data_IF_903366129421
#
_entry.id   IF_903366129421
#
_cell.length_a   1.000
_cell.length_b   1.000
_cell.length_c   1.000
_cell.angle_alpha   90.00
_cell.angle_beta   90.00
_cell.angle_gamma   90.00
#
_symmetry.space_group_name_H-M   'P 1'
#
loop_
_entity.id
_entity.type
_entity.pdbx_description
1 polymer ?
#
# COMPACT_ATOMS: atom_id res chain seq x y z
N UNK A 1 29.84 -9.99 49.18
CA UNK A 1 28.71 -9.39 49.45
C UNK A 1 27.83 -9.00 48.71
N UNK A 2 28.76 -8.46 47.05
CA UNK A 2 28.27 -7.52 46.11
C UNK A 2 27.82 -8.48 44.44
N UNK A 3 28.25 -9.24 44.47
CA UNK A 3 28.22 -10.01 43.63
C UNK A 3 27.26 -10.50 42.89
N UNK A 4 26.22 -10.72 43.94
CA UNK A 4 24.91 -11.84 43.59
C UNK A 4 23.59 -10.65 43.21
N UNK A 5 23.77 -8.99 43.41
CA UNK A 5 23.36 -8.17 43.64
C UNK A 5 23.46 -7.89 42.33
N UNK A 6 24.96 -7.93 41.59
CA UNK A 6 24.70 -7.42 40.21
C UNK A 6 24.34 -8.59 39.65
N UNK A 7 24.52 -9.87 39.38
CA UNK A 7 24.09 -10.49 38.44
C UNK A 7 21.83 -10.40 38.38
N UNK A 8 21.55 -10.43 39.62
CA UNK A 8 19.86 -9.81 39.63
C UNK A 8 19.89 -8.87 38.65
N UNK A 9 20.51 -7.69 39.02
CA UNK A 9 20.29 -6.57 38.19
C UNK A 9 20.98 -6.79 36.73
N UNK A 10 21.61 -7.50 36.09
CA UNK A 10 21.74 -7.58 34.97
C UNK A 10 20.84 -8.42 34.62
N UNK A 11 20.41 -9.70 35.16
CA UNK A 11 18.86 -10.77 34.81
C UNK A 11 17.60 -10.00 34.11
N UNK A 12 17.68 -8.63 35.60
CA UNK A 12 16.24 -7.98 35.59
C UNK A 12 16.63 -6.88 34.59
N UNK A 13 17.74 -6.08 33.91
CA UNK A 13 17.80 -5.59 32.50
C UNK A 13 17.68 -6.37 31.46
N UNK A 14 18.20 -7.98 31.67
CA UNK A 14 18.32 -8.61 30.55
C UNK A 14 16.06 -8.90 30.32
N UNK A 15 15.45 -9.42 31.52
CA UNK A 15 14.05 -9.24 30.83
C UNK A 15 13.50 -7.65 30.71
N UNK A 16 14.14 -7.17 30.82
CA UNK A 16 13.17 -5.88 30.67
C UNK A 16 13.74 -5.37 29.19
N UNK A 17 14.86 -5.44 28.93
CA UNK A 17 15.24 -5.47 27.19
C UNK A 17 14.86 -6.32 26.50
N UNK A 18 14.31 -7.86 26.88
CA UNK A 18 13.36 -8.74 26.68
C UNK A 18 12.08 -8.36 26.17
N UNK A 19 11.92 -7.83 27.49
CA UNK A 19 9.74 -7.27 27.52
C UNK A 19 9.78 -6.02 26.32
N UNK A 20 10.72 -5.52 26.37
CA UNK A 20 10.55 -4.09 24.84
C UNK A 20 10.74 -4.29 23.69
N UNK A 21 11.40 -5.99 23.76
CA UNK A 21 11.23 -5.91 22.23
C UNK A 21 10.00 -6.34 21.33
N UNK A 22 8.73 -6.41 22.13
CA UNK A 22 7.35 -6.96 21.75
C UNK A 22 6.59 -5.79 22.09
N UNK A 23 6.61 -5.14 21.67
CA UNK A 23 5.73 -4.20 20.83
C UNK A 23 6.18 -4.45 19.33
N UNK A 24 4.92 -4.72 18.53
CA UNK A 24 4.90 -4.56 17.07
C UNK A 24 4.56 -3.03 16.81
N UNK A 25 5.37 -2.01 16.10
CA UNK A 25 5.12 -1.00 16.34
C UNK A 25 4.66 -0.86 14.45
N UNK A 26 3.64 -1.90 14.36
CA UNK A 26 3.12 -2.08 13.42
C UNK A 26 0.92 -1.10 13.95
N UNK A 27 1.31 0.12 13.56
CA UNK A 27 -0.18 0.73 13.47
C UNK A 27 -0.42 -0.06 12.88
N UNK A 28 -1.84 -0.07 12.65
CA UNK A 28 -2.92 -0.75 11.89
C UNK A 28 -2.30 -2.20 11.50
N UNK A 29 -2.04 -2.99 12.55
CA UNK A 29 -2.48 -4.30 12.56
C UNK A 29 -3.91 -4.88 11.99
N UNK A 30 -4.35 -4.79 10.50
CA UNK A 30 -5.55 -5.10 10.02
C UNK A 30 -5.74 -6.50 9.51
N UNK A 31 -5.19 -7.71 10.27
CA UNK A 31 -4.92 -8.70 10.01
C UNK A 31 -6.35 -9.76 10.34
N UNK A 32 -6.59 -9.69 11.90
CA UNK A 32 -8.29 -10.28 12.35
C UNK A 32 -9.33 -9.59 11.77
N UNK A 33 -10.12 -10.48 10.58
CA UNK A 33 -11.49 -9.42 10.35
C UNK A 33 -12.88 -10.03 11.42
N UNK A 34 -12.31 -10.78 12.59
CA UNK A 34 -12.95 -11.11 13.58
C UNK A 34 -12.68 -11.53 14.65
N UNK A 35 -13.15 -10.90 16.29
CA UNK A 35 -12.31 -11.45 17.26
C UNK A 35 -13.37 -12.10 18.04
N UNK A 36 -12.83 -12.94 19.09
CA UNK A 36 -14.04 -13.16 19.80
C UNK A 36 -14.22 -13.03 21.23
N UNK A 37 -15.06 -12.32 21.62
CA UNK A 37 -15.36 -11.75 23.23
C UNK A 37 -16.58 -11.97 23.70
N UNK A 38 -16.60 -11.96 25.12
CA UNK A 38 -17.51 -11.84 26.19
C UNK A 38 -17.88 -10.58 26.51
N UNK A 39 -19.47 -11.02 26.43
CA UNK A 39 -20.54 -10.25 26.71
C UNK A 39 -20.97 -10.91 28.55
N UNK A 40 -21.88 -9.60 29.09
CA UNK A 40 -22.52 -9.50 30.02
C UNK A 40 -23.77 -11.14 29.58
N UNK A 41 -23.99 -10.84 28.23
CA UNK A 41 -25.21 -12.06 27.71
C UNK A 41 -24.42 -13.35 27.38
N UNK A 42 -22.91 -13.03 27.02
CA UNK A 42 -22.13 -14.53 26.75
C UNK A 42 -21.85 -14.53 25.46
N UNK A 43 -20.88 -15.20 24.71
CA UNK A 43 -19.96 -15.02 23.92
C UNK A 43 -20.44 -14.72 22.79
N UNK A 44 -19.17 -13.41 22.44
CA UNK A 44 -19.94 -12.58 21.09
C UNK A 44 -18.83 -12.59 19.85
N UNK A 45 -19.00 -12.26 18.52
CA UNK A 45 -18.28 -11.89 17.36
C UNK A 45 -18.02 -10.69 16.93
N UNK A 46 -16.59 -10.07 17.33
CA UNK A 46 -16.58 -8.20 17.10
C UNK A 46 -16.12 -8.69 15.40
N UNK A 47 -16.45 -7.79 14.66
CA UNK A 47 -16.08 -7.78 13.66
C UNK A 47 -15.35 -6.27 13.48
N UNK A 48 -13.92 -6.87 13.01
CA UNK A 48 -13.20 -5.59 12.54
C UNK A 48 -13.05 -5.17 11.13
N UNK A 49 -12.59 -4.34 10.53
CA UNK A 49 -12.07 -4.29 9.26
C UNK A 49 -10.84 -5.00 8.93
N UNK A 50 -10.52 -5.76 7.97
CA UNK A 50 -9.47 -6.70 7.61
C UNK A 50 -9.05 -6.54 6.35
N UNK A 51 -7.31 -6.33 6.18
CA UNK A 51 -6.59 -6.92 4.48
C UNK A 51 -5.37 -7.66 4.52
N UNK A 52 -5.45 -8.46 3.44
CA UNK A 52 -4.16 -8.96 3.77
C UNK A 52 -2.69 -8.55 3.79
N UNK A 53 -1.93 -9.03 4.51
CA UNK A 53 -0.60 -8.84 4.70
C UNK A 53 0.31 -8.52 2.82
N UNK A 54 1.37 -7.25 3.29
CA UNK A 54 1.94 -6.98 2.08
C UNK A 54 2.84 -7.97 1.62
N UNK A 55 2.75 -8.62 0.18
CA UNK A 55 4.05 -9.36 -0.13
C UNK A 55 4.56 -8.35 -1.42
N UNK A 56 5.42 -9.14 -1.73
CA UNK A 56 6.06 -9.11 -3.52
C UNK A 56 4.84 -9.93 -4.03
N UNK A 57 4.66 -8.70 -5.04
CA UNK A 57 3.64 -9.06 -6.18
C UNK A 57 4.12 -9.68 -7.38
N UNK A 58 5.37 -9.49 -7.55
CA UNK A 58 6.07 -10.36 -8.41
C UNK A 58 5.98 -11.79 -8.70
N UNK A 59 5.79 -12.74 -7.83
CA UNK A 59 5.84 -13.89 -8.12
C UNK A 59 3.91 -14.04 -8.77
N UNK A 60 3.14 -13.71 -8.85
CA UNK A 60 1.48 -13.57 -9.22
C UNK A 60 1.08 -13.16 -10.66
N UNK A 61 2.25 -12.54 -11.31
CA UNK A 61 1.94 -11.81 -12.65
C UNK A 61 2.47 -12.47 -13.74
N UNK A 62 1.62 -11.63 -14.92
CA UNK A 62 2.14 -11.98 -16.21
C UNK A 62 2.82 -10.50 -16.65
N UNK A 63 3.94 -11.53 -17.61
CA UNK A 63 5.11 -10.49 -18.18
C UNK A 63 4.08 -10.73 -19.78
N UNK A 64 4.17 -9.23 -20.49
CA UNK A 64 4.10 -9.28 -21.93
C UNK A 64 4.99 -8.23 -22.34
N UNK A 65 5.30 -8.26 -23.72
CA UNK A 65 6.29 -7.90 -24.18
C UNK A 65 5.92 -7.18 -25.36
N UNK A 66 6.02 -5.78 -25.73
CA UNK A 66 5.65 -5.32 -26.88
C UNK A 66 6.53 -4.39 -27.53
N UNK A 67 7.07 -4.86 -28.84
CA UNK A 67 7.10 -6.26 -29.49
C UNK A 67 7.24 -7.55 -28.99
N UNK A 68 6.39 -8.52 -29.38
CA UNK A 68 6.80 -9.46 -29.01
C UNK A 68 7.78 -10.64 -28.68
N UNK A 69 8.69 -10.01 -30.03
CA UNK A 69 9.64 -10.58 -30.27
C UNK A 69 11.06 -9.78 -29.77
N UNK A 70 11.03 -8.56 -29.02
CA UNK A 70 11.91 -7.67 -28.57
C UNK A 70 12.87 -8.46 -28.16
N UNK A 71 12.99 -9.41 -27.41
CA UNK A 71 13.96 -9.97 -26.95
C UNK A 71 14.89 -10.71 -27.49
N UNK A 72 16.63 -10.24 -27.14
CA UNK A 72 17.25 -10.92 -28.00
C UNK A 72 18.05 -12.34 -28.12
N UNK A 73 18.76 -12.56 -29.59
CA UNK A 73 18.82 -14.50 -29.68
C UNK A 73 18.14 -14.69 -30.65
N UNK A 74 17.02 -14.06 -31.31
CA UNK A 74 16.59 -14.83 -32.04
C UNK A 74 16.31 -13.82 -33.63
N UNK A 75 17.39 -14.01 -34.81
CA UNK A 75 18.39 -14.44 -34.41
C UNK A 75 19.53 -14.14 -33.21
N UNK A 76 20.21 -14.95 -32.95
CA UNK A 76 21.52 -14.68 -32.29
C UNK A 76 22.67 -13.45 -32.69
N UNK A 77 23.04 -12.63 -31.59
CA UNK A 77 23.64 -11.48 -32.00
C UNK A 77 24.20 -10.77 -30.49
N UNK A 78 25.24 -10.55 -30.63
CA UNK A 78 26.00 -10.19 -29.64
C UNK A 78 26.60 -8.64 -29.09
N UNK A 79 26.64 -8.83 -28.41
CA UNK A 79 25.98 -7.43 -27.35
C UNK A 79 27.88 -6.61 -26.93
N UNK A 80 27.75 -5.63 -26.53
CA UNK A 80 29.02 -4.76 -25.21
C UNK A 80 28.17 -4.55 -23.82
N UNK A 81 29.38 -5.36 -22.86
CA UNK A 81 28.70 -4.65 -21.75
C UNK A 81 29.03 -3.22 -21.12
N UNK A 82 28.43 -2.69 -20.18
CA UNK A 82 28.61 -1.75 -19.54
C UNK A 82 30.19 -1.12 -19.15
N UNK A 83 31.04 -2.24 -18.73
CA UNK A 83 32.20 -2.38 -18.24
C UNK A 83 33.20 -1.93 -19.30
N UNK A 84 32.77 -2.94 -20.62
CA UNK A 84 33.71 -3.27 -21.94
C UNK A 84 32.86 -2.53 -22.98
N UNK A 85 32.49 -1.57 -23.49
CA UNK A 85 31.56 -0.89 -24.09
C UNK A 85 31.97 -0.83 -25.70
N UNK A 86 33.50 -1.39 -25.44
CA UNK A 86 34.22 -1.56 -27.35
C UNK A 86 34.92 -3.25 -27.73
N UNK A 87 34.77 -3.76 -26.54
CA UNK A 87 34.92 -5.61 -26.54
C UNK A 87 33.32 -6.31 -26.56
N UNK A 88 32.46 -6.08 -28.09
CA UNK A 88 31.32 -6.87 -28.07
C UNK A 88 31.45 -8.63 -28.44
N UNK A 89 31.99 -8.79 -27.30
CA UNK A 89 32.27 -10.64 -27.41
C UNK A 89 30.72 -11.42 -26.15
N UNK A 90 29.88 -10.32 -25.90
CA UNK A 90 28.85 -11.39 -25.25
C UNK A 90 28.01 -11.53 -26.23
N UNK A 91 27.73 -12.17 -26.21
CA UNK A 91 26.36 -13.72 -27.03
C UNK A 91 25.14 -13.33 -26.73
N UNK A 92 24.15 -13.36 -26.73
CA UNK A 92 22.41 -13.65 -26.58
C UNK A 92 22.24 -14.72 -28.20
N UNK A 93 21.69 -15.97 -27.40
CA UNK A 93 21.11 -17.08 -28.06
C UNK A 93 19.77 -17.35 -27.55
N UNK A 94 18.76 -17.39 -28.42
CA UNK A 94 17.92 -17.77 -27.60
C UNK A 94 17.39 -19.46 -27.49
N UNK A 95 18.46 -20.24 -28.26
CA UNK A 95 18.07 -21.55 -28.72
C UNK A 95 19.61 -22.02 -27.49
N UNK A 96 20.22 -21.50 -27.09
CA UNK A 96 21.18 -21.80 -26.08
C UNK A 96 20.98 -21.26 -24.04
N UNK A 97 20.49 -22.32 -23.58
CA UNK A 97 20.34 -21.78 -22.07
C UNK A 97 20.87 -21.04 -21.19
N UNK A 98 21.83 -20.86 -21.34
CA UNK A 98 23.16 -20.22 -21.29
C UNK A 98 23.01 -18.59 -21.40
N UNK A 99 23.16 -18.60 -22.69
CA UNK A 99 23.17 -17.44 -23.28
C UNK A 99 21.78 -16.66 -23.40
N UNK A 100 20.76 -16.93 -23.12
CA UNK A 100 18.76 -16.72 -23.55
C UNK A 100 19.07 -15.75 -22.35
N UNK A 101 18.33 -14.87 -22.74
CA UNK A 101 18.02 -13.69 -21.86
C UNK A 101 16.37 -13.64 -21.80
N UNK A 102 15.28 -14.64 -21.36
CA UNK A 102 14.06 -14.41 -21.48
C UNK A 102 13.36 -13.26 -19.75
N UNK A 103 12.51 -12.70 -20.26
CA UNK A 103 11.31 -12.16 -19.79
C UNK A 103 11.24 -12.62 -18.10
N UNK A 104 11.35 -13.67 -17.90
CA UNK A 104 11.12 -14.45 -16.52
C UNK A 104 12.55 -13.76 -15.59
N UNK A 105 13.54 -13.83 -16.42
CA UNK A 105 14.78 -12.96 -15.53
C UNK A 105 14.72 -12.03 -14.77
N UNK A 106 13.73 -10.99 -15.22
CA UNK A 106 13.17 -10.14 -14.62
C UNK A 106 12.43 -10.06 -13.25
N UNK A 107 12.30 -11.62 -12.51
CA UNK A 107 11.41 -11.75 -10.96
C UNK A 107 12.17 -13.26 -11.08
N UNK A 108 13.31 -13.37 -11.00
CA UNK A 108 14.16 -14.44 -10.43
C UNK A 108 14.42 -14.62 -9.52
N UNK A 109 15.29 -15.03 -8.61
CA UNK A 109 15.78 -14.71 -7.26
C UNK A 109 16.78 -13.82 -7.33
N UNK A 110 16.68 -12.85 -6.23
CA UNK A 110 17.91 -11.60 -6.57
C UNK A 110 19.21 -12.54 -6.05
N UNK A 111 20.31 -12.09 -6.45
CA UNK A 111 21.59 -12.62 -6.05
C UNK A 111 22.54 -13.87 -6.17
N UNK A 112 21.87 -14.09 -7.66
CA UNK A 112 22.60 -14.89 -8.39
C UNK A 112 24.01 -14.41 -8.64
N UNK A 113 24.89 -15.44 -8.53
CA UNK A 113 26.26 -14.90 -9.51
C UNK A 113 26.76 -15.68 -10.24
N UNK A 114 26.39 -15.23 -12.02
CA UNK A 114 26.46 -14.28 -12.50
C UNK A 114 24.80 -13.47 -12.35
N UNK A 115 24.65 -12.48 -12.29
CA UNK A 115 23.65 -11.76 -11.95
C UNK A 115 22.80 -11.96 -13.81
N UNK A 116 21.82 -12.58 -13.56
CA UNK A 116 20.63 -12.76 -14.25
C UNK A 116 19.55 -11.57 -15.20
N UNK A 117 19.56 -11.63 -16.36
CA UNK A 117 19.18 -10.62 -16.68
C UNK A 117 18.14 -10.79 -17.94
N UNK A 118 17.21 -10.02 -17.86
CA UNK A 118 16.08 -10.14 -19.42
C UNK A 118 16.93 -8.99 -20.08
N UNK A 119 17.21 -9.32 -21.68
CA UNK A 119 17.84 -8.24 -22.49
C UNK A 119 16.87 -8.31 -24.02
N UNK A 120 16.92 -7.07 -24.31
CA UNK A 120 16.21 -6.91 -25.53
C UNK A 120 17.05 -6.55 -26.61
N UNK A 121 16.70 -7.32 -28.03
CA UNK A 121 17.05 -7.24 -29.40
C UNK A 121 18.00 -5.54 -29.03
N UNK A 122 19.48 -5.29 -29.35
CA UNK A 122 20.19 -3.98 -29.61
C UNK A 122 19.46 -2.83 -30.60
N UNK A 123 19.62 -1.73 -30.35
CA UNK A 123 18.96 -1.10 -31.53
C UNK A 123 19.90 -0.51 -32.81
N UNK A 124 19.37 -1.61 -33.95
CA UNK A 124 19.92 -1.75 -34.98
C UNK A 124 19.31 -0.88 -36.19
N UNK A 125 17.88 -0.62 -35.66
CA UNK A 125 17.49 0.42 -36.57
C UNK A 125 17.37 1.85 -36.05
N UNK A 126 18.51 2.29 -35.81
CA UNK A 126 18.53 3.56 -35.39
C UNK A 126 18.93 4.44 -37.02
N UNK A 127 17.94 5.97 -36.96
CA UNK A 127 17.35 6.39 -35.88
C UNK A 127 16.19 6.33 -35.32
N UNK A 128 15.40 4.68 -35.98
CA UNK A 128 14.18 4.66 -35.66
C UNK A 128 14.71 4.52 -34.07
N UNK A 129 13.33 4.80 -32.84
CA UNK A 129 13.36 4.68 -31.59
C UNK A 129 13.23 3.02 -31.68
N UNK A 130 13.89 2.39 -30.55
CA UNK A 130 14.12 1.68 -30.07
C UNK A 130 13.16 1.14 -28.43
N UNK A 131 11.53 1.56 -28.87
CA UNK A 131 10.48 1.33 -27.75
C UNK A 131 10.04 0.15 -27.56
N UNK A 132 9.95 0.19 -26.73
CA UNK A 132 9.63 -1.39 -25.56
C UNK A 132 8.63 -0.77 -24.38
N UNK A 133 7.26 -1.76 -25.05
CA UNK A 133 6.73 -1.63 -23.64
C UNK A 133 6.79 -3.25 -23.35
N UNK A 134 6.71 -3.36 -21.47
CA UNK A 134 6.76 -4.14 -20.55
C UNK A 134 5.50 -4.12 -19.79
N UNK A 135 4.80 -4.61 -19.70
CA UNK A 135 3.77 -5.10 -19.16
C UNK A 135 3.23 -6.25 -18.49
N UNK A 136 3.22 -5.67 -16.89
CA UNK A 136 2.83 -6.42 -15.79
C UNK A 136 1.50 -6.89 -15.25
N UNK A 137 1.41 -8.15 -15.57
CA UNK A 137 -0.28 -7.94 -14.81
C UNK A 137 -1.38 -9.33 -14.04
N UNK A 138 -1.78 -8.42 -13.04
CA UNK A 138 -2.28 -9.09 -12.00
C UNK A 138 -3.56 -9.99 -12.39
N UNK A 139 -4.28 -9.84 -13.26
CA UNK A 139 -5.88 -10.01 -13.36
C UNK A 139 -6.16 -9.55 -12.17
N UNK A 140 -6.34 -9.08 -11.25
CA UNK A 140 -6.56 -8.47 -9.62
C UNK A 140 -5.86 -6.90 -9.36
N UNK A 141 -6.51 -6.42 -8.90
CA UNK A 141 -7.04 -5.18 -8.45
C UNK A 141 -5.54 -5.46 -7.02
N UNK A 142 -4.49 -4.81 -7.12
CA UNK A 142 -3.65 -4.40 -6.15
C UNK A 142 -3.43 -3.33 -5.35
N UNK A 143 -2.86 -3.15 -4.09
CA UNK A 143 -2.67 -1.93 -3.30
C UNK A 143 -1.29 -2.13 -3.16
N UNK A 144 -0.89 -0.94 -3.58
CA UNK A 144 0.85 -0.75 -3.72
C UNK A 144 0.96 -0.06 -2.24
N UNK A 145 2.22 -0.80 -1.14
CA UNK A 145 2.98 -0.06 0.03
C UNK A 145 3.76 -0.09 0.06
N UNK A 146 4.91 -0.70 -1.12
CA UNK A 146 6.67 0.14 -1.25
C UNK A 146 6.91 0.43 -2.49
N UNK A 147 8.40 1.16 -2.66
CA UNK A 147 8.16 1.94 -3.90
C UNK A 147 8.57 0.64 -4.59
N UNK A 148 7.95 1.16 -6.33
CA UNK A 148 8.43 0.23 -7.24
C UNK A 148 9.59 0.58 -7.91
N UNK A 149 10.53 -0.87 -7.85
CA UNK A 149 11.64 -0.79 -8.26
C UNK A 149 12.74 -1.60 -9.66
N UNK A 150 13.14 -1.17 -10.05
CA UNK A 150 13.65 -1.57 -11.52
C UNK A 150 14.68 -1.09 -11.74
N UNK A 151 15.57 -2.75 -11.89
CA UNK A 151 17.31 -2.62 -11.37
C UNK A 151 17.36 -3.10 -13.09
N UNK A 152 18.75 -1.95 -13.94
CA UNK A 152 18.96 -2.31 -14.97
C UNK A 152 20.42 -2.72 -15.39
N UNK A 153 20.91 -3.26 -15.67
CA UNK A 153 22.12 -3.84 -16.01
C UNK A 153 22.61 -3.25 -17.13
N UNK A 154 22.22 -2.66 -18.18
CA UNK A 154 22.68 -2.14 -19.38
C UNK A 154 22.68 -0.53 -19.17
N UNK A 155 22.36 -0.24 -18.09
CA UNK A 155 22.58 1.50 -17.61
C UNK A 155 20.57 1.92 -17.76
N UNK A 156 20.53 2.90 -17.33
CA UNK A 156 19.03 3.36 -16.98
C UNK A 156 19.11 3.76 -18.08
N UNK A 157 17.62 4.02 -18.64
CA UNK A 157 17.42 4.69 -19.93
C UNK A 157 17.25 6.31 -19.89
N UNK A 158 17.45 6.19 -20.87
CA UNK A 158 17.53 8.20 -21.36
C UNK A 158 16.31 8.77 -21.24
N UNK A 159 15.17 7.83 -21.69
CA UNK A 159 13.69 7.92 -21.60
C UNK A 159 12.50 6.84 -21.03
N UNK A 160 11.71 7.17 -20.04
CA UNK A 160 11.04 6.01 -19.67
C UNK A 160 9.61 6.52 -19.46
N UNK A 161 8.77 6.23 -19.16
CA UNK A 161 7.60 6.36 -18.44
C UNK A 161 6.90 4.82 -18.00
N UNK A 162 6.60 5.38 -16.86
CA UNK A 162 6.14 4.18 -15.93
C UNK A 162 4.38 4.81 -16.12
N UNK A 163 3.14 3.70 -16.69
CA UNK A 163 1.92 4.06 -16.27
C UNK A 163 1.34 3.09 -15.95
N UNK A 164 0.43 3.50 -15.82
CA UNK A 164 -0.78 1.74 -15.07
C UNK A 164 -2.16 1.86 -14.85
N UNK A 165 -2.50 1.22 -15.00
CA UNK A 165 -4.20 0.50 -15.73
C UNK A 165 -4.75 0.22 -14.06
N UNK A 166 -6.42 0.69 -14.23
CA UNK A 166 -7.19 0.11 -13.07
C UNK A 166 -8.62 -0.90 -13.89
N UNK A 167 -8.35 -1.02 -14.96
CA UNK A 167 -9.46 -1.84 -15.28
C UNK A 167 -8.92 -3.06 -16.07
N UNK A 168 -7.67 -3.57 -16.10
CA UNK A 168 -7.05 -4.84 -16.37
C UNK A 168 -6.63 -4.17 -18.24
N UNK A 169 -6.40 -3.18 -18.02
CA UNK A 169 -5.09 -2.87 -19.58
C UNK A 169 -5.54 -2.53 -20.54
N UNK A 170 -6.79 -1.79 -19.73
CA UNK A 170 -8.39 -1.22 -20.77
C UNK A 170 -7.75 -0.15 -20.86
N UNK A 171 -7.42 0.67 -20.50
CA UNK A 171 -7.05 2.09 -20.46
C UNK A 171 -6.12 2.15 -19.51
N UNK A 172 -5.05 3.33 -20.27
CA UNK A 172 -3.82 3.63 -19.50
C UNK A 172 -3.37 5.16 -19.30
N UNK A 173 -2.64 5.55 -17.75
CA UNK A 173 -2.66 6.36 -17.13
C UNK A 173 -1.49 6.45 -17.22
N UNK A 174 -0.58 8.16 -17.76
CA UNK A 174 0.76 8.04 -16.94
C UNK A 174 0.89 7.81 -15.36
N UNK A 175 2.06 7.13 -15.15
CA UNK A 175 2.48 7.30 -13.21
C UNK A 175 3.43 8.37 -12.91
N UNK A 176 4.21 8.22 -13.92
CA UNK A 176 5.71 8.68 -13.89
C UNK A 176 6.49 9.05 -15.13
N UNK A 177 7.17 10.09 -15.19
CA UNK A 177 7.82 10.39 -16.32
C UNK A 177 9.59 10.12 -15.87
N UNK A 178 10.59 9.72 -17.10
CA UNK A 178 11.47 9.50 -16.42
C UNK A 178 12.57 9.73 -17.85
N UNK A 179 13.43 11.04 -17.43
CA UNK A 179 13.94 11.60 -18.41
C UNK A 179 15.31 11.95 -17.91
N UNK A 180 16.83 12.21 -18.88
CA UNK A 180 17.85 12.96 -18.96
C UNK A 180 17.78 14.39 -18.94
N UNK A 181 16.46 15.21 -19.54
CA UNK A 181 15.93 16.32 -19.93
C UNK A 181 14.42 15.79 -20.12
N UNK A 182 14.08 16.56 -18.68
CA UNK A 182 12.60 15.94 -18.81
C UNK A 182 11.61 17.30 -19.63
N UNK A 183 12.38 18.57 -19.99
CA UNK A 183 11.92 19.51 -21.00
C UNK A 183 11.60 19.09 -22.60
N UNK A 184 13.00 18.92 -22.85
CA UNK A 184 13.39 18.16 -23.86
C UNK A 184 12.28 16.98 -24.55
N UNK A 185 12.34 16.21 -23.68
CA UNK A 185 11.66 15.16 -23.86
C UNK A 185 10.24 14.70 -23.68
N UNK A 186 9.69 15.08 -22.43
CA UNK A 186 8.06 15.59 -22.65
C UNK A 186 7.24 17.07 -22.69
N UNK A 187 8.15 17.91 -22.47
CA UNK A 187 7.64 19.33 -22.20
C UNK A 187 6.99 19.44 -20.96
N UNK A 188 8.25 18.65 -19.97
CA UNK A 188 7.31 19.34 -18.56
C UNK A 188 8.85 19.39 -17.78
N UNK A 189 8.78 20.48 -16.71
CA UNK A 189 9.14 20.78 -15.64
C UNK A 189 10.02 19.83 -15.12
N UNK A 190 11.26 19.67 -14.85
CA UNK A 190 11.61 18.67 -13.73
C UNK A 190 11.07 18.75 -12.09
N UNK A 191 11.04 17.79 -11.85
CA UNK A 191 10.47 17.71 -10.70
C UNK A 191 10.76 16.08 -9.70
N UNK A 192 11.30 16.08 -8.26
CA UNK A 192 11.49 15.31 -7.15
C UNK A 192 10.20 15.44 -6.72
N UNK A 193 10.25 13.74 -5.81
CA UNK A 193 9.40 13.26 -5.01
C UNK A 193 9.25 14.79 -3.74
N UNK A 194 10.29 15.09 -3.74
CA UNK A 194 10.72 16.15 -2.19
C UNK A 194 9.87 17.40 -3.01
N UNK A 195 9.44 17.96 -4.07
CA UNK A 195 8.89 18.59 -4.87
C UNK A 195 7.78 18.80 -4.59
N UNK A 196 6.80 17.50 -4.17
CA UNK A 196 5.77 16.77 -4.01
C UNK A 196 5.09 17.65 -2.61
N UNK A 197 4.16 17.95 -2.64
CA UNK A 197 3.15 18.23 -1.22
C UNK A 197 1.58 17.74 -1.14
N UNK A 198 1.37 17.69 0.00
CA UNK A 198 -0.22 16.75 -0.05
C UNK A 198 -1.39 17.57 -0.65
N UNK A 199 -0.97 18.62 -1.22
CA UNK A 199 -1.90 18.83 -2.82
C UNK A 199 -1.92 18.36 -3.93
N UNK A 200 -0.19 18.35 -3.89
CA UNK A 200 0.21 17.79 -5.35
C UNK A 200 0.36 16.41 -5.65
N UNK A 201 0.38 15.84 -4.29
CA UNK A 201 0.53 14.04 -4.14
C UNK A 201 0.01 13.41 -5.43
N UNK A 202 -0.62 13.72 -6.44
CA UNK A 202 -1.40 13.02 -7.60
C UNK A 202 -1.09 13.42 -8.77
N UNK A 203 -0.21 14.59 -8.45
CA UNK A 203 0.55 14.93 -9.92
C UNK A 203 1.61 14.32 -10.72
N UNK A 204 1.21 13.83 -11.95
CA UNK A 204 2.20 13.10 -12.72
C UNK A 204 3.40 14.21 -12.92
N UNK A 205 4.47 14.02 -12.69
CA UNK A 205 5.83 14.40 -12.63
C UNK A 205 6.67 14.00 -13.31
N UNK A 206 7.72 14.35 -14.22
CA UNK A 206 8.83 14.03 -14.68
C UNK A 206 9.89 14.16 -13.77
N UNK A 207 10.91 13.42 -13.52
CA UNK A 207 12.42 13.18 -12.81
C UNK A 207 13.38 12.67 -13.45
N UNK A 208 14.57 14.01 -13.47
CA UNK A 208 15.92 13.53 -14.06
C UNK A 208 16.69 13.25 -13.14
N UNK A 209 16.53 12.61 -11.67
CA UNK A 209 17.06 11.85 -10.94
C UNK A 209 17.77 10.82 -11.41
N UNK A 210 16.71 9.57 -11.67
CA UNK A 210 16.70 8.25 -12.24
C UNK A 210 17.56 8.23 -13.87
N UNK A 211 17.47 9.26 -14.59
CA UNK A 211 18.08 8.99 -15.91
C UNK A 211 19.33 9.84 -16.54
N UNK A 212 19.98 10.33 -15.68
CA UNK A 212 21.25 11.21 -15.73
C UNK A 212 22.61 10.62 -15.55
N UNK A 213 23.22 10.57 -16.91
CA UNK A 213 24.71 10.07 -16.38
C UNK A 213 24.95 8.68 -16.53
N UNK A 214 26.16 8.22 -16.89
CA UNK A 214 26.59 7.20 -16.59
C UNK A 214 27.81 7.22 -15.28
N UNK A 215 26.32 7.29 -14.01
CA UNK A 215 26.76 6.93 -12.95
C UNK A 215 27.69 5.14 -12.62
N UNK A 216 28.98 5.86 -12.37
CA UNK A 216 30.20 4.88 -12.59
C UNK A 216 29.88 4.16 -11.29
N UNK A 217 29.47 3.23 -10.63
CA UNK A 217 29.36 1.80 -9.73
C UNK A 217 28.19 1.32 -9.33
N UNK A 218 27.23 2.14 -8.51
CA UNK A 218 26.53 1.66 -7.99
C UNK A 218 24.87 1.79 -8.13
N UNK A 219 24.25 2.77 -8.60
CA UNK A 219 22.73 3.14 -8.38
C UNK A 219 22.25 3.07 -10.12
N UNK A 220 21.74 1.57 -10.61
CA UNK A 220 21.42 0.48 -11.58
C UNK A 220 19.85 1.00 -11.55
N UNK A 221 19.41 1.47 -10.54
CA UNK A 221 17.72 1.40 -10.01
C UNK A 221 17.17 3.03 -10.91
N UNK A 222 16.09 2.42 -11.12
CA UNK A 222 14.93 3.32 -11.51
C UNK A 222 13.70 3.06 -10.69
N UNK A 223 13.19 4.37 -9.34
CA UNK A 223 12.04 4.13 -8.36
C UNK A 223 10.97 4.93 -8.89
N UNK A 224 9.77 4.43 -8.44
CA UNK A 224 8.77 5.53 -7.72
C UNK A 224 8.58 4.97 -6.88
N UNK A 225 8.71 6.41 -5.89
CA UNK A 225 8.60 7.08 -4.42
C UNK A 225 6.82 6.31 -3.79
N UNK A 226 6.60 5.19 -3.59
CA UNK A 226 5.53 5.35 -2.52
C UNK A 226 5.74 5.31 -1.32
N UNK A 227 6.62 5.34 -0.88
CA UNK A 227 7.03 5.51 0.54
C UNK A 227 7.01 7.45 1.04
N UNK A 228 7.66 7.64 0.21
CA UNK A 228 8.22 9.27 0.29
C UNK A 228 6.54 9.64 0.05
N UNK A 229 5.66 9.74 -0.90
CA UNK A 229 4.16 10.15 -0.91
C UNK A 229 3.40 9.46 0.47
N UNK A 230 3.49 8.56 1.15
CA UNK A 230 2.70 8.36 2.13
C UNK A 230 3.47 9.10 3.44
N UNK A 231 4.55 9.43 3.42
CA UNK A 231 5.17 10.43 4.54
C UNK A 231 4.34 11.62 4.42
N UNK A 232 4.18 12.15 3.24
CA UNK A 232 3.28 13.25 3.20
C UNK A 232 1.90 13.97 4.07
N UNK A 233 1.69 12.40 4.43
CA UNK A 233 1.11 12.20 5.78
C UNK A 233 0.65 12.11 6.80
N UNK A 234 1.76 10.76 6.60
CA UNK A 234 2.35 10.46 7.93
C UNK A 234 3.62 10.48 9.13
N UNK A 235 4.20 11.21 8.26
CA UNK A 235 5.60 12.06 7.95
C UNK A 235 6.79 10.91 8.06
N UNK A 236 7.95 11.46 7.98
CA UNK A 236 9.23 10.80 7.63
C UNK A 236 9.28 9.33 8.59
N UNK A 237 8.62 8.87 9.45
CA UNK A 237 8.72 7.64 10.07
C UNK A 237 7.78 7.22 10.17
N UNK A 238 6.53 7.33 9.83
CA UNK A 238 5.18 7.01 9.24
C UNK A 238 4.33 6.94 10.87
N UNK A 239 4.65 7.72 11.59
CA UNK A 239 3.87 7.99 12.82
C UNK A 239 2.72 8.29 13.18
N UNK A 240 2.41 9.20 12.11
CA UNK A 240 0.78 9.85 11.86
C UNK A 240 0.33 9.02 10.91
N UNK A 241 -0.22 7.74 10.94
CA UNK A 241 -0.95 7.30 9.77
C UNK A 241 -2.24 7.18 9.73
N UNK A 242 -3.19 7.91 11.15
CA UNK A 242 -4.20 8.21 11.54
C UNK A 242 -4.78 9.49 10.31
N UNK A 243 -3.59 10.26 9.81
CA UNK A 243 -3.91 11.09 8.83
C UNK A 243 -4.10 10.97 7.51
N UNK A 244 -3.58 9.09 7.08
CA UNK A 244 -3.56 8.85 5.56
C UNK A 244 -4.21 7.73 5.79
N UNK A 245 -4.86 7.29 6.85
CA UNK A 245 -6.02 6.79 6.65
C UNK A 245 -7.28 6.94 6.43
N UNK A 246 -7.49 8.59 7.31
CA UNK A 246 -8.44 9.11 7.28
C UNK A 246 -8.39 9.81 5.69
N UNK A 247 -7.81 10.29 5.28
CA UNK A 247 -7.63 11.06 3.45
C UNK A 247 -8.42 9.25 2.52
N UNK A 248 -7.54 8.43 3.02
CA UNK A 248 -7.51 6.85 2.43
C UNK A 248 -9.18 6.52 2.10
N UNK A 249 -9.68 6.96 3.81
CA UNK A 249 -11.03 6.82 3.22
C UNK A 249 -12.28 7.66 2.48
N UNK A 250 -11.97 8.85 2.52
CA UNK A 250 -12.57 9.88 2.31
C UNK A 250 -12.39 10.05 1.13
N UNK A 251 -11.16 10.05 0.63
CA UNK A 251 -11.05 10.59 -0.65
C UNK A 251 -10.25 9.38 -1.96
N UNK A 252 -11.38 8.75 -2.97
CA UNK A 252 -11.46 7.92 -3.82
C UNK A 252 -10.17 8.19 -5.07
N UNK A 253 -9.64 9.24 -5.22
CA UNK A 253 -8.92 9.73 -6.03
C UNK A 253 -7.41 9.18 -5.32
N UNK A 254 -7.45 9.41 -3.99
CA UNK A 254 -6.48 9.55 -3.75
C UNK A 254 -5.78 7.66 -3.81
N UNK A 255 -6.85 6.86 -2.96
CA UNK A 255 -6.70 5.55 -3.05
C UNK A 255 -6.73 4.92 -4.06
N UNK A 256 -7.41 5.94 -5.40
CA UNK A 256 -7.10 4.68 -6.76
C UNK A 256 -5.63 5.52 -7.20
N UNK A 257 -4.50 6.17 -6.77
CA UNK A 257 -3.65 6.67 -6.55
C UNK A 257 -2.70 5.36 -6.75
N UNK A 258 -2.80 4.88 -5.32
CA UNK A 258 -2.20 3.64 -5.12
C UNK A 258 -2.68 2.61 -5.50
N UNK A 259 -3.74 2.45 -5.76
CA UNK A 259 -3.91 1.03 -6.78
C UNK A 259 -3.95 0.82 -8.29
N UNK A 260 -3.77 -0.39 -8.34
CA UNK A 260 -3.59 -0.83 -10.13
C UNK A 260 -4.19 -2.48 -9.96
N UNK A 261 -4.51 -2.72 -11.64
CA UNK A 261 -4.51 -3.60 -12.30
C UNK A 261 -3.29 -4.26 -13.08
N UNK A 262 -2.57 -3.52 -13.06
CA UNK A 262 -1.77 -3.74 -13.94
C UNK A 262 -0.79 -2.19 -14.72
N UNK A 263 0.89 -2.46 -15.03
CA UNK A 263 1.67 -1.67 -14.88
C UNK A 263 2.65 -1.89 -16.13
N UNK A 264 2.90 -1.01 -16.89
CA UNK A 264 3.16 -1.21 -17.92
C UNK A 264 4.72 0.31 -17.39
N UNK A 265 5.50 -0.30 -18.24
CA UNK A 265 7.25 0.26 -18.20
C UNK A 265 7.40 0.43 -19.58
N UNK A 266 7.23 1.61 -20.05
CA UNK A 266 7.53 1.91 -21.50
C UNK A 266 8.80 2.72 -21.66
N UNK A 267 9.72 1.58 -21.98
CA UNK A 267 11.30 2.32 -22.39
C UNK A 267 11.36 2.73 -23.77
N UNK A 268 11.44 4.12 -23.98
CA UNK A 268 11.27 4.96 -25.05
C UNK A 268 13.07 5.42 -25.69
N UNK A 269 13.71 5.47 -24.96
CA UNK A 269 15.47 5.40 -25.61
C UNK A 269 16.13 4.81 -24.35
N UNK A 270 17.11 4.52 -24.83
CA UNK A 270 17.90 3.37 -24.08
C UNK A 270 19.37 4.36 -23.60
N UNK A 271 20.05 3.88 -22.60
CA UNK A 271 21.55 4.68 -22.19
C UNK A 271 22.03 4.96 -23.28
N UNK A 272 22.87 5.96 -23.43
CA UNK A 272 23.83 6.29 -24.38
C UNK A 272 25.10 6.54 -23.57
N UNK A 273 24.99 6.79 -22.68
CA UNK A 273 26.15 7.29 -21.36
C UNK A 273 26.40 9.18 -21.73
N UNK A 274 24.89 9.49 -22.13
CA UNK A 274 25.02 10.91 -22.17
C UNK A 274 26.22 11.66 -23.55
N UNK A 275 26.17 10.66 -24.27
CA UNK A 275 26.84 10.83 -25.63
C UNK A 275 26.27 11.09 -26.99
N UNK A 276 26.46 11.12 -27.84
CA UNK A 276 26.15 11.06 -29.41
C UNK A 276 25.86 9.43 -29.57
N UNK A 277 24.94 9.00 -30.39
CA UNK A 277 24.85 7.63 -30.48
C UNK A 277 25.85 7.36 -31.47
N UNK A 278 26.42 5.89 -31.59
CA UNK A 278 27.78 5.80 -32.02
C UNK A 278 27.31 4.62 -33.30
N UNK A 279 26.75 5.11 -34.17
CA UNK A 279 25.92 4.54 -35.43
C UNK A 279 27.10 3.16 -36.01
N UNK A 280 28.52 3.01 -35.92
CA UNK A 280 29.15 2.22 -36.19
C UNK A 280 29.46 1.22 -35.21
N UNK A 281 29.28 0.71 -33.91
CA UNK A 281 28.07 -0.10 -32.73
C UNK A 281 27.25 0.20 -32.29
N UNK A 282 26.55 0.15 -32.62
CA UNK A 282 24.89 -0.18 -31.82
C UNK A 282 24.38 -1.43 -31.27
N UNK A 283 25.18 -2.52 -31.53
CA UNK A 283 25.54 -3.43 -30.14
C UNK A 283 25.64 -3.07 -28.89
N UNK A 284 25.97 -1.92 -28.80
CA UNK A 284 25.86 -0.81 -27.19
C UNK A 284 24.67 -0.66 -26.34
N UNK A 285 23.56 -0.27 -27.54
CA UNK A 285 22.72 0.56 -26.94
C UNK A 285 21.48 -1.02 -27.07
N UNK A 286 20.88 -1.01 -25.97
CA UNK A 286 20.06 -1.96 -25.24
C UNK A 286 19.38 -1.85 -24.22
N UNK A 287 18.15 -2.48 -23.55
CA UNK A 287 17.95 -2.32 -22.39
C UNK A 287 18.43 -3.79 -21.72
N UNK A 288 18.49 -4.11 -20.89
CA UNK A 288 18.46 -4.83 -19.81
C UNK A 288 18.30 -5.02 -18.67
N UNK A 289 17.20 -5.70 -17.69
CA UNK A 289 16.42 -5.42 -16.64
C UNK A 289 17.06 -6.57 -15.94
N UNK A 290 17.51 -6.81 -14.85
CA UNK A 290 17.95 -8.21 -13.35
C UNK A 290 16.98 -8.32 -12.73
N UNK A 291 16.27 -6.95 -12.30
CA UNK A 291 15.33 -7.56 -11.49
C UNK A 291 13.99 -5.97 -10.96
N UNK A 292 12.66 -6.64 -11.10
CA UNK A 292 11.55 -5.55 -10.75
C UNK A 292 10.87 -6.00 -9.66
N UNK A 293 10.90 -5.10 -8.42
CA UNK A 293 9.97 -5.55 -7.24
C UNK A 293 8.72 -4.43 -7.51
N UNK A 294 8.10 -5.03 -7.02
CA UNK A 294 6.41 -4.91 -6.74
C UNK A 294 6.22 -5.16 -5.49
N UNK A 295 5.84 -4.57 -4.36
CA UNK A 295 5.28 -4.73 -3.03
C UNK A 295 4.11 -4.26 -2.86
N UNK A 296 3.07 -5.23 -2.52
CA UNK A 296 1.55 -4.76 -2.28
C UNK A 296 0.77 -5.80 -2.10
N UNK A 297 -0.24 -5.28 -1.44
CA UNK A 297 -1.36 -6.30 -1.07
C UNK A 297 -2.58 -6.77 -2.32
N UNK A 298 -3.62 -7.64 -2.13
CA UNK A 298 -4.72 -7.70 -2.99
C UNK A 298 -5.38 -7.03 -2.57
N UNK A 299 -6.21 -6.21 -2.89
CA UNK A 299 -7.33 -4.97 -2.75
C UNK A 299 -8.67 -5.82 -2.72
N UNK A 300 -9.00 -5.97 -1.05
CA UNK A 300 -10.62 -6.86 -0.44
C UNK A 300 -11.12 -5.68 0.47
N UNK A 301 -11.08 -4.57 -0.05
CA UNK A 301 -11.96 -3.36 0.23
C UNK A 301 -11.99 -3.26 2.17
N UNK A 302 -11.40 -4.23 2.78
CA UNK A 302 -11.09 -4.09 4.46
C UNK A 302 -12.25 -5.59 4.45
N UNK A 303 -12.43 -6.18 3.77
CA UNK A 303 -13.31 -7.19 3.88
C UNK A 303 -12.20 -8.82 4.24
N UNK A 304 -11.17 -8.79 3.59
CA UNK A 304 -10.50 -10.08 4.03
C UNK A 304 -9.09 -9.75 4.12
N UNK A 305 -8.70 -10.95 5.18
CA UNK A 305 -6.68 -10.48 5.80
C UNK A 305 -6.28 -11.71 4.58
N UNK A 306 -6.60 -12.50 3.99
CA UNK A 306 -5.94 -13.43 3.18
C UNK A 306 -6.05 -13.31 1.63
N UNK A 307 -5.23 -12.93 0.32
CA UNK A 307 -5.85 -13.45 -0.67
C UNK A 307 -5.02 -14.58 -0.98
N UNK A 308 -5.87 -15.58 -1.70
CA UNK A 308 -5.06 -16.39 -2.13
C UNK A 308 -4.77 -16.92 -3.51
N UNK A 309 -3.97 -17.52 -3.89
CA UNK A 309 -3.50 -18.24 -5.86
C UNK A 309 -4.21 -19.58 -5.78
N UNK A 310 -5.63 -19.25 -6.80
CA UNK A 310 -6.29 -20.23 -7.35
C UNK A 310 -6.43 -20.01 -8.51
N UNK A 311 -6.75 -21.12 -9.76
CA UNK A 311 -6.82 -21.53 -10.74
C UNK A 311 -5.94 -20.00 -11.31
N UNK A 312 -5.09 -19.85 -11.61
CA UNK A 312 -4.38 -18.95 -12.02
C UNK A 312 -4.44 -17.66 -11.78
N UNK A 313 -5.18 -17.21 -10.80
CA UNK A 313 -6.19 -16.54 -10.33
C UNK A 313 -5.91 -15.90 -8.73
N UNK A 314 -5.35 -14.77 -8.71
CA UNK A 314 -5.69 -13.53 -7.12
C UNK A 314 -7.07 -13.85 -6.95
N UNK A 315 -7.50 -14.13 -5.45
CA UNK A 315 -8.74 -14.00 -5.05
C UNK A 315 -8.68 -13.65 -3.64
N UNK A 316 -9.28 -12.37 -2.99
CA UNK A 316 -9.65 -12.59 -1.48
C UNK A 316 -10.39 -13.97 -0.93
N UNK A 317 -10.29 -13.82 0.20
CA UNK A 317 -10.95 -14.99 0.68
C UNK A 317 -12.19 -13.90 1.91
N UNK A 318 -13.14 -13.87 1.54
CA UNK A 318 -14.07 -12.74 1.75
C UNK A 318 -14.79 -13.29 3.18
N UNK A 319 -14.62 -12.36 3.91
CA UNK A 319 -15.27 -12.09 4.98
C UNK A 319 -16.04 -11.32 5.36
N UNK A 320 -16.83 -11.03 6.30
CA UNK A 320 -17.80 -10.26 6.87
C UNK A 320 -19.20 -10.42 5.57
N UNK A 321 -19.56 -10.96 5.31
CA UNK A 321 -20.76 -11.89 4.56
C UNK A 321 -20.85 -10.92 3.07
N UNK A 322 -19.45 -10.59 2.41
CA UNK A 322 -19.05 -10.57 1.37
C UNK A 322 -18.76 -11.19 0.25
N UNK A 323 -18.64 -11.09 -0.81
CA UNK A 323 -18.34 -11.80 -1.85
C UNK A 323 -17.93 -11.55 -3.45
N UNK A 324 -16.99 -12.31 -4.28
CA UNK A 324 -16.42 -11.52 -5.53
C UNK A 324 -14.61 -11.41 -5.35
N UNK A 325 -14.27 -11.37 -6.55
CA UNK A 325 -12.86 -11.25 -6.54
C UNK A 325 -11.92 -10.24 -5.31
N UNK A 326 -12.68 -9.39 -5.04
CA UNK A 326 -12.23 -8.19 -4.44
C UNK A 326 -13.20 -7.63 -3.06
N UNK A 327 -14.44 -9.02 -2.66
CA UNK A 327 -15.15 -8.73 -1.66
C UNK A 327 -15.88 -7.26 -2.15
N UNK A 328 -16.15 -6.72 -3.19
CA UNK A 328 -16.92 -5.81 -3.65
C UNK A 328 -18.15 -6.14 -3.69
N UNK A 329 -19.20 -7.21 -3.23
CA UNK A 329 -20.67 -7.38 -2.67
C UNK A 329 -21.25 -8.06 -1.78
N UNK A 330 -22.08 -8.07 -1.07
CA UNK A 330 -22.47 -8.91 -0.51
C UNK A 330 -23.25 -10.05 -0.66
N UNK A 331 -22.84 -11.27 -0.31
CA UNK A 331 -23.54 -12.78 -0.20
C UNK A 331 -25.17 -12.59 -0.57
N UNK A 332 -25.49 -13.38 -0.85
CA UNK A 332 -27.45 -13.06 -1.56
C UNK A 332 -28.00 -13.08 -0.61
N UNK A 333 -27.89 -13.95 0.57
CA UNK A 333 -29.09 -13.59 1.60
C UNK A 333 -28.37 -12.88 2.41
N UNK A 334 -27.54 -11.61 2.15
CA UNK A 334 -26.78 -10.79 3.35
C UNK A 334 -26.59 -8.81 2.69
N UNK A 335 -27.85 -8.71 1.84
CA UNK A 335 -28.12 -7.89 1.21
C UNK A 335 -29.59 -6.92 2.05
N UNK A 336 -29.43 -6.74 3.29
CA UNK A 336 -30.15 -6.08 3.81
C UNK A 336 -30.27 -4.20 4.03
N UNK A 337 -28.76 -4.44 3.92
CA UNK A 337 -28.14 -3.29 3.54
C UNK A 337 -27.35 -2.96 2.21
N UNK A 338 -27.15 -1.73 1.87
CA UNK A 338 -26.36 -2.06 0.63
C UNK A 338 -24.78 -2.47 1.14
N UNK A 339 -24.03 -2.69 0.26
CA UNK A 339 -22.43 -2.73 0.08
C UNK A 339 -21.87 -1.81 0.60
N UNK A 340 -20.54 -1.62 1.37
CA UNK A 340 -20.13 -0.88 1.56
C UNK A 340 -18.38 -1.01 1.70
N UNK A 341 -17.07 -0.67 1.36
CA UNK A 341 -15.66 -0.83 1.76
C UNK A 341 -15.98 -0.76 3.27
N UNK A 342 -14.86 -1.67 4.06
CA UNK A 342 -14.72 -1.20 5.70
C UNK A 342 -14.06 0.38 5.50
N UNK A 343 -13.77 0.76 6.48
CA UNK A 343 -13.67 1.76 7.16
C UNK A 343 -11.53 1.63 7.75
N UNK A 344 -10.98 2.28 7.54
CA UNK A 344 -9.35 1.95 8.42
C UNK A 344 -9.80 2.51 9.49
N UNK A 345 -11.19 3.51 9.75
CA UNK A 345 -11.25 4.40 11.48
C UNK A 345 -12.20 3.71 11.50
N UNK A 346 -12.48 3.67 13.28
CA UNK A 346 -11.31 4.34 14.04
C UNK A 346 -9.99 3.52 14.22
N UNK A 347 -8.85 4.03 14.19
CA UNK A 347 -7.93 3.40 14.90
C UNK A 347 -8.11 2.95 15.93
N UNK A 348 -7.40 1.65 16.37
CA UNK A 348 -6.36 0.90 15.41
C UNK A 348 -7.08 -0.12 14.65
N UNK A 349 -8.66 -0.68 14.71
CA UNK A 349 -9.36 -1.26 14.36
C UNK A 349 -10.22 -0.90 13.39
N UNK A 350 -10.81 0.02 13.00
CA UNK A 350 -11.15 0.00 11.69
C UNK A 350 -12.75 -0.48 11.73
N UNK A 351 -13.73 0.06 10.80
CA UNK A 351 -14.90 -0.17 11.22
C UNK A 351 -15.08 -1.40 10.13
N UNK A 352 -15.84 -2.94 10.18
CA UNK A 352 -16.04 -3.81 9.12
C UNK A 352 -16.61 -3.65 8.22
N UNK A 353 -17.86 -2.73 7.96
CA UNK A 353 -19.11 -2.50 7.53
C UNK A 353 -19.89 -4.25 6.96
N UNK A 354 -20.07 -4.61 7.90
CA UNK A 354 -20.06 -6.23 7.45
C UNK A 354 -21.52 -6.09 6.26
N UNK A 355 -21.59 -6.78 6.06
CA UNK A 355 -23.22 -7.40 5.16
C UNK A 355 -23.82 -7.75 6.22
N UNK A 356 -25.68 -7.74 6.20
CA UNK A 356 -26.42 -8.01 7.30
C UNK A 356 -27.41 -8.86 6.70
N UNK A 357 -27.85 -10.44 7.28
CA UNK A 357 -28.70 -10.68 6.36
C UNK A 357 -29.79 -10.34 6.35
N UNK A 358 -30.90 -11.02 5.15
CA UNK A 358 -32.16 -10.64 5.13
C UNK A 358 -32.85 -10.91 5.94
N UNK A 359 -33.65 -10.09 6.65
CA UNK A 359 -34.55 -11.01 8.25
C UNK A 359 -35.83 -11.54 7.22
N UNK A 360 -35.39 -12.80 7.51
CA UNK A 360 -36.78 -13.79 7.45
C UNK A 360 -37.82 -13.70 8.67
N UNK A 361 -38.22 -12.52 8.35
CA UNK A 361 -39.12 -12.25 9.69
C UNK A 361 -40.66 -12.77 9.48
N UNK A 362 -41.71 -13.52 10.34
CA UNK A 362 -42.62 -14.08 10.12
C UNK A 362 -43.48 -13.03 9.78
N UNK A 363 -44.25 -12.88 8.59
CA UNK A 363 -45.00 -11.83 8.03
C UNK A 363 -46.27 -11.77 8.93
N UNK A 364 -46.70 -11.68 9.29
CA UNK A 364 -47.87 -11.65 10.48
C UNK A 364 -48.43 -10.17 9.67
N UNK A 365 -49.26 -10.58 8.67
CA UNK A 365 -50.17 -9.71 8.18
C UNK A 365 -51.20 -8.82 9.37
N UNK A 366 -50.54 -7.87 9.58
CA UNK A 366 -52.32 -7.14 10.46
C UNK A 366 -52.18 -6.24 9.43
N UNK A 367 -53.47 -6.12 8.72
CA UNK A 367 -54.47 -5.25 8.69
C UNK A 367 -54.23 -3.64 8.82
N UNK A 368 -53.86 -2.58 8.54
CA UNK A 368 -54.35 -1.45 8.87
C UNK A 368 -54.12 -0.62 7.48
N UNK A 369 -55.06 -0.50 7.12
CA UNK A 369 -55.35 0.65 5.97
C UNK A 369 -54.78 2.05 6.13
N UNK A 370 -54.31 2.42 5.33
CA UNK A 370 -54.46 4.36 5.47
C UNK A 370 -52.86 4.87 5.80
N UNK A 371 -52.69 5.60 5.09
CA UNK A 371 -51.62 6.92 4.94
C UNK A 371 -50.13 6.77 5.56
N UNK A 372 -49.14 6.60 3.93
CA UNK A 372 -48.01 7.17 4.23
C UNK A 372 -47.46 6.95 3.01
N UNK A 373 -46.95 7.66 1.77
CA UNK A 373 -45.60 6.73 1.20
C UNK A 373 -44.79 7.33 1.86
N UNK A 374 -44.08 5.87 2.00
CA UNK A 374 -42.70 5.58 2.57
C UNK A 374 -41.44 5.44 1.51
N UNK A 375 -41.05 7.03 1.67
CA UNK A 375 -40.07 7.16 0.97
C UNK A 375 -39.04 6.49 1.05
N UNK A 376 -38.24 5.50 -0.06
CA UNK A 376 -37.57 4.22 -0.13
C UNK A 376 -36.09 4.46 0.54
N UNK A 377 -35.67 5.16 0.62
CA UNK A 377 -34.40 6.24 1.09
C UNK A 377 -34.00 6.38 2.23
N UNK A 378 -34.69 5.65 3.11
CA UNK A 378 -33.86 5.99 4.73
C UNK A 378 -33.07 4.64 4.74
N UNK A 379 -31.77 5.28 4.99
CA UNK A 379 -30.48 4.11 5.33
C UNK A 379 -31.22 3.55 6.84
N UNK A 380 -30.51 2.34 7.34
CA UNK A 380 -31.16 1.81 8.38
C UNK A 380 -29.83 2.11 9.29
N UNK A 381 -30.07 2.80 10.35
CA UNK A 381 -28.78 3.56 11.04
C UNK A 381 -28.88 2.83 12.51
N UNK A 382 -29.41 2.13 13.09
CA UNK A 382 -29.34 0.64 13.86
C UNK A 382 -29.74 -0.24 13.45
N UNK A 383 -28.98 -1.48 14.53
CA UNK A 383 -29.26 -2.72 14.47
C UNK A 383 -28.96 -3.07 16.35
N UNK A 384 -29.98 -4.43 16.84
CA UNK A 384 -29.39 -4.70 18.12
C UNK A 384 -28.25 -5.19 18.11
N UNK A 385 -27.59 -5.57 17.27
CA UNK A 385 -26.69 -6.75 17.37
C UNK A 385 -25.09 -5.60 17.49
N UNK A 386 -25.08 -4.89 16.36
CA UNK A 386 -23.54 -4.31 16.00
C UNK A 386 -23.88 -2.73 15.98
N UNK A 387 -25.30 -1.73 15.97
CA UNK A 387 -24.84 -0.43 15.79
C UNK A 387 -26.10 -0.40 16.37
N UNK A 388 -25.60 -0.73 18.20
CA UNK A 388 -26.42 -0.42 19.11
C UNK A 388 -27.03 1.25 19.64
N UNK A 389 -27.94 1.47 19.94
CA UNK A 389 -28.12 2.70 20.40
C UNK A 389 -27.47 3.01 21.88
N UNK A 390 -26.47 4.27 22.30
CA UNK A 390 -26.37 3.84 23.49
C UNK A 390 -27.00 4.90 24.20
N UNK A 391 -26.65 4.70 25.57
CA UNK A 391 -27.04 5.61 26.68
C UNK A 391 -28.55 5.47 26.46
N UNK A 392 -29.33 4.19 26.96
CA UNK A 392 -30.36 3.56 26.78
C UNK A 392 -31.55 3.97 25.66
N UNK A 393 -31.39 4.64 24.71
CA UNK A 393 -31.77 4.41 23.35
C UNK A 393 -32.01 3.23 22.60
N UNK A 394 -33.43 3.29 22.57
CA UNK A 394 -33.88 2.22 21.61
C UNK A 394 -34.13 2.26 20.02
N UNK A 395 -33.74 0.77 19.53
CA UNK A 395 -33.72 0.99 17.59
C UNK A 395 -35.04 0.56 17.56
N UNK A 396 -35.74 1.78 16.76
CA UNK A 396 -37.18 1.53 16.06
C UNK A 396 -36.82 1.24 14.05
N UNK A 397 -37.36 0.11 14.20
CA UNK A 397 -37.18 -0.39 12.48
C UNK A 397 -36.48 -0.65 12.22
N UNK A 398 -35.01 -0.97 12.80
CA UNK A 398 -33.55 -0.88 11.96
C UNK A 398 -33.47 0.52 11.90
N UNK A 399 -33.85 1.65 11.67
CA UNK A 399 -33.95 2.83 10.65
C UNK A 399 -33.21 3.45 11.69
N UNK A 400 -33.75 3.98 13.01
CA UNK A 400 -32.87 5.08 13.97
C UNK A 400 -33.34 4.90 15.21
N UNK A 401 -31.97 5.04 16.07
CA UNK A 401 -32.59 5.10 17.71
C UNK A 401 -33.20 6.27 18.00
N UNK A 402 -34.48 5.84 18.77
CA UNK A 402 -35.27 6.48 19.79
C UNK A 402 -34.18 6.79 21.31
N UNK A 403 -33.70 8.11 21.18
CA UNK A 403 -33.04 8.76 22.37
C UNK A 403 -33.92 8.78 23.35
N UNK A 404 -33.70 8.67 24.31
CA UNK A 404 -33.87 9.48 26.20
C UNK A 404 -33.74 10.93 25.78
N UNK A 405 -34.35 11.79 26.28
CA UNK A 405 -34.59 12.86 26.78
C UNK A 405 -33.22 13.96 26.81
N UNK A 406 -32.46 13.34 27.88
CA UNK A 406 -30.82 14.06 28.12
C UNK A 406 -30.03 13.42 27.29
N UNK A 407 -30.10 12.79 26.02
CA UNK A 407 -29.34 12.39 24.74
C UNK A 407 -30.03 12.25 23.19
N UNK A 408 -28.96 12.23 22.13
CA UNK A 408 -29.27 13.04 21.26
C UNK A 408 -27.87 12.02 19.81
N UNK A 409 -28.22 12.34 18.93
CA UNK A 409 -26.81 11.43 18.16
C UNK A 409 -27.62 10.73 17.17
N UNK A 410 -27.42 10.04 15.95
CA UNK A 410 -27.29 8.69 15.29
C UNK A 410 -27.61 7.72 16.25
N UNK A 411 -27.00 7.47 17.00
CA UNK A 411 -26.82 6.13 17.99
C UNK A 411 -27.22 6.74 19.33
N UNK A 412 -27.66 7.89 19.94
CA UNK A 412 -27.63 8.52 20.79
C UNK A 412 -26.54 8.56 21.80
N UNK A 413 -25.24 8.86 20.82
CA UNK A 413 -24.59 8.93 21.72
C UNK A 413 -23.64 10.10 22.01
N UNK A 414 -24.53 11.34 21.96
CA UNK A 414 -24.46 12.77 22.65
C UNK A 414 -25.22 13.29 23.53
N UNK A 415 -24.67 13.70 24.67
CA UNK A 415 -25.70 14.45 25.53
C UNK A 415 -26.09 15.82 25.14
N UNK A 416 -27.29 15.67 25.21
CA UNK A 416 -27.92 17.03 24.77
C UNK A 416 -28.50 18.28 26.26
N UNK A 417 -27.62 19.41 25.56
CA UNK A 417 -27.63 20.33 26.52
C UNK A 417 -28.43 21.57 26.48
N UNK A 418 -29.72 21.33 26.12
CA UNK A 418 -30.81 21.74 26.43
C UNK A 418 -31.08 22.42 27.77
N UNK A 419 -30.99 22.34 28.81
CA UNK A 419 -31.55 21.90 29.97
C UNK A 419 -30.81 22.46 30.93
N UNK A 420 -29.57 22.81 31.27
CA UNK A 420 -28.92 23.26 31.73
C UNK A 420 -28.40 25.00 31.89
N UNK A 421 -28.76 25.77 32.84
CA UNK A 421 -28.83 27.13 32.56
C UNK A 421 -26.96 27.26 32.40
N UNK A 422 -26.40 27.29 31.46
CA UNK A 422 -24.67 27.04 31.71
C UNK A 422 -24.52 26.70 30.15
N UNK A 423 -25.04 26.00 29.41
CA UNK A 423 -24.82 25.65 28.37
C UNK A 423 -23.51 24.50 28.15
N UNK A 424 -23.43 23.25 27.64
CA UNK A 424 -22.36 22.34 27.62
C UNK A 424 -21.51 23.35 26.60
N UNK A 425 -20.89 24.22 27.05
CA UNK A 425 -19.31 25.01 26.89
C UNK A 425 -18.24 24.03 26.73
N UNK A 426 -17.79 23.58 25.38
CA UNK A 426 -16.53 22.67 25.26
C UNK A 426 -15.57 23.79 26.28
N UNK A 427 -15.17 23.13 27.06
CA UNK A 427 -13.44 23.69 28.10
C UNK A 427 -12.54 22.61 26.94
N UNK A 428 -12.16 22.78 26.80
CA UNK A 428 -10.87 23.22 26.52
C UNK A 428 -9.65 23.61 27.57
N UNK A 429 -8.71 23.22 27.72
CA UNK A 429 -8.19 23.16 29.20
C UNK A 429 -8.54 23.35 30.49
N UNK A 430 -8.58 22.05 31.28
CA UNK A 430 -8.58 21.98 32.75
C UNK A 430 -7.00 21.72 33.17
N UNK A 431 -6.25 22.19 33.13
CA UNK A 431 -4.96 21.94 34.57
C UNK A 431 -5.03 21.95 35.86
N UNK A 432 -5.27 20.63 36.02
CA UNK A 432 -5.96 20.54 37.34
C UNK A 432 -4.30 20.33 38.65
N UNK A 433 -3.70 21.26 38.56
CA UNK A 433 -2.32 21.46 39.63
C UNK A 433 -3.28 20.21 41.04
N UNK A 434 -2.03 19.07 40.86
CA UNK A 434 -2.62 18.58 42.50
C UNK A 434 -0.86 18.57 42.59
N UNK A 435 -0.05 19.39 42.98
CA UNK A 435 1.08 18.76 43.38
C UNK A 435 0.78 17.90 45.13
N UNK A 436 1.36 16.90 45.58
CA UNK A 436 2.12 16.57 46.71
C UNK A 436 3.70 16.90 47.03
N UNK A 437 4.00 17.49 48.09
CA UNK A 437 5.35 17.27 48.56
C UNK A 437 6.07 16.16 48.58
N UNK A 438 7.27 15.90 47.69
CA UNK A 438 8.30 15.10 48.49
C UNK A 438 8.58 14.04 47.54
N UNK A 439 9.28 14.48 46.21
CA UNK A 439 9.97 13.19 45.40
C UNK A 439 11.33 13.81 44.69
N UNK A 440 11.57 14.77 44.89
CA UNK A 440 12.45 15.70 43.74
C UNK A 440 14.22 15.23 44.13
N UNK A 441 14.23 14.21 44.65
CA UNK A 441 15.59 13.46 44.49
C UNK A 441 16.18 12.29 44.00
N UNK A 442 14.58 11.55 42.82
CA UNK A 442 15.13 10.43 42.06
C UNK A 442 15.40 10.76 40.48
N UNK A 443 14.10 12.00 39.79
CA UNK A 443 14.82 12.40 38.43
C UNK A 443 16.33 12.40 38.13
N UNK A 444 17.06 13.47 38.82
CA UNK A 444 18.26 13.22 38.35
C UNK A 444 19.47 12.16 37.56
N UNK A 445 19.16 11.13 38.14
CA UNK A 445 20.18 10.04 37.66
C UNK A 445 19.36 9.17 36.66
N UNK A 446 17.96 9.31 36.57
CA UNK A 446 17.43 9.07 34.67
C UNK A 446 17.70 9.23 33.45
N UNK A 447 18.16 10.24 33.52
CA UNK A 447 18.61 11.54 32.45
C UNK A 447 19.80 11.14 31.92
N UNK A 448 20.49 10.70 32.69
CA UNK A 448 21.85 10.61 31.78
C UNK A 448 22.17 9.00 31.80
N UNK A 449 21.76 8.14 32.05
CA UNK A 449 21.48 6.79 31.88
C UNK A 449 21.53 6.14 30.51
N UNK A 450 20.38 7.02 29.34
CA UNK A 450 20.12 6.03 28.50
C UNK A 450 21.03 6.48 26.96
N UNK A 451 22.02 7.75 27.26
CA UNK A 451 22.45 8.47 26.62
C UNK A 451 23.85 7.54 25.78
N UNK A 452 24.48 6.18 27.16
CA UNK A 452 25.88 5.92 26.87
C UNK A 452 25.67 4.62 26.51
N UNK A 453 24.49 3.88 26.57
CA UNK A 453 24.28 2.66 26.59
C UNK A 453 23.18 2.28 24.75
N UNK A 454 23.15 3.23 24.14
CA UNK A 454 22.59 3.05 23.14
C UNK A 454 24.00 2.95 21.94
N UNK A 455 25.05 2.77 21.87
CA UNK A 455 25.75 2.32 21.06
C UNK A 455 26.30 0.34 21.54
N UNK A 456 26.50 0.31 22.58
CA UNK A 456 26.92 -1.27 23.04
C UNK A 456 25.45 -2.64 22.26
N UNK A 457 24.36 -1.94 22.25
CA UNK A 457 23.27 -3.21 21.93
C UNK A 457 23.83 -3.34 20.39
N UNK A 458 24.34 -2.23 19.58
CA UNK A 458 24.70 -3.24 18.28
C UNK A 458 25.87 -3.98 17.66
N UNK A 459 26.60 -4.16 18.56
CA UNK A 459 27.85 -5.35 18.80
C UNK A 459 27.67 -6.52 19.08
N UNK A 460 26.38 -7.18 19.31
CA UNK A 460 26.21 -8.60 19.74
C UNK A 460 24.43 -8.97 19.00
#
# INVERSE_FOLDING_TARGET
MHFPLLLTLQASWLTVCVATQHYPTTWGHYDLCKSHGYTDEGPTWYYMACQPEAADMTKYLKVFLDPPNITCGDPPETYCTLENPYMCNNECDAATEELAHPPELMFDFEGRNPTTFWQSSSWKKYPKPLAVNITLSWNKTIELTDDIVITFESGRPEQMVLEKSLDYGRSWQPYQFYATDCLDAFTMEPKTVRDITQHTLLDIICTEEYSRGYVWKNDKTVRFEIKDRFALFAGPKLHNMASLYGQLDTTKNLRDFFTITDLRIRLLRPATGATMVDENNLSRYFYAISDIKVHGRCKCNLHANSCIYDKERLTCECEHNTTGPDCGRCKRNYQARAWSAGSYLPIPKGTANICVPNSVGPVIRQNISSLGVANRNQARVCDNELLRCQNGGVCVNNVRCQCPPAYTGLLCEKPRCENEPGGCGGSDSGQASLRPPGLILLSLLSVLGPVFLGEICWIL
#
